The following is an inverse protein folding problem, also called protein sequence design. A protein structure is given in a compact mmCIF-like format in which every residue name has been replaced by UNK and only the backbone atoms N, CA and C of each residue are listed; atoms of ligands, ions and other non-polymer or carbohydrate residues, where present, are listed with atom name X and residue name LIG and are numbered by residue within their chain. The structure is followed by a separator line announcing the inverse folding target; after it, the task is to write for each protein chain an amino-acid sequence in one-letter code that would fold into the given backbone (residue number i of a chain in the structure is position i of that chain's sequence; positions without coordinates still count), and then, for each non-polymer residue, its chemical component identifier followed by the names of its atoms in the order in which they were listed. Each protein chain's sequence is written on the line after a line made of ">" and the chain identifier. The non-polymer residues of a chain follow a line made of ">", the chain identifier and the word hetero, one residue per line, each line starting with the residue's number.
data_IF_741126366400
#
_entry.id   IF_741126366400
#
_cell.length_a   1.000
_cell.length_b   1.000
_cell.length_c   1.000
_cell.angle_alpha   90.00
_cell.angle_beta   90.00
_cell.angle_gamma   90.00
#
_symmetry.space_group_name_H-M   'P 1'
#
loop_
_entity.id
_entity.type
_entity.pdbx_description
1 polymer ?
#
# COMPACT_ATOMS: atom_id res chain seq x y z
N UNK A 1 13.46 -21.92 -4.59
CA UNK A 1 13.40 -20.43 -4.32
C UNK A 1 13.41 -19.47 -5.44
N UNK A 2 12.23 -18.54 -4.60
CA UNK A 2 12.02 -17.33 -5.60
C UNK A 2 13.09 -16.86 -6.17
N UNK A 3 13.53 -15.93 -6.97
CA UNK A 3 14.60 -15.26 -7.72
C UNK A 3 14.82 -13.93 -6.84
N UNK A 4 14.11 -13.39 -6.58
CA UNK A 4 13.73 -12.31 -5.89
C UNK A 4 14.40 -12.39 -4.18
N UNK A 5 14.28 -13.70 -3.80
CA UNK A 5 14.51 -14.62 -2.19
C UNK A 5 16.13 -14.59 -2.67
N UNK A 6 16.48 -15.24 -3.58
CA UNK A 6 17.90 -14.94 -3.95
C UNK A 6 18.94 -13.65 -3.87
N UNK A 7 17.99 -12.73 -4.75
CA UNK A 7 18.59 -11.61 -4.72
C UNK A 7 18.66 -11.00 -3.31
N UNK A 8 17.83 -11.12 -2.39
CA UNK A 8 17.90 -10.70 -1.50
C UNK A 8 18.96 -11.44 -0.66
N UNK A 9 19.30 -12.68 -0.42
CA UNK A 9 20.07 -13.29 0.41
C UNK A 9 21.49 -12.80 0.15
N UNK A 10 21.85 -13.08 -1.42
CA UNK A 10 22.75 -12.44 -2.04
C UNK A 10 23.08 -10.95 -1.36
N UNK A 11 22.44 -10.15 -1.76
CA UNK A 11 22.42 -8.67 -0.81
C UNK A 11 22.74 -8.66 0.36
N UNK A 12 22.48 -9.72 1.08
CA UNK A 12 22.72 -9.71 2.74
C UNK A 12 24.08 -10.39 2.91
N UNK A 13 24.62 -11.42 2.15
CA UNK A 13 25.95 -11.55 1.86
C UNK A 13 26.80 -10.95 1.76
N UNK A 14 26.52 -10.16 0.75
CA UNK A 14 27.63 -9.18 0.34
C UNK A 14 27.91 -8.10 1.13
N UNK A 15 26.49 -7.85 2.23
CA UNK A 15 26.97 -6.85 3.32
C UNK A 15 28.16 -6.88 4.36
N UNK A 16 27.71 -8.53 4.57
CA UNK A 16 28.58 -8.80 4.90
C UNK A 16 29.76 -9.21 5.34
N UNK A 17 30.53 -9.59 3.75
CA UNK A 17 31.15 -9.34 3.21
C UNK A 17 32.51 -7.65 3.22
N UNK A 18 31.21 -6.78 2.81
CA UNK A 18 31.79 -5.56 3.18
C UNK A 18 31.55 -5.01 4.74
N UNK A 19 31.19 -5.74 5.26
CA UNK A 19 31.26 -5.01 6.86
C UNK A 19 32.38 -6.17 7.29
N UNK A 20 32.65 -7.48 7.11
CA UNK A 20 34.27 -7.95 7.66
C UNK A 20 35.68 -7.08 7.31
N UNK A 21 35.57 -7.00 6.10
CA UNK A 21 36.59 -5.78 4.96
C UNK A 21 36.68 -5.10 5.80
N UNK A 22 35.73 -4.19 6.05
CA UNK A 22 35.68 -2.46 7.05
C UNK A 22 36.20 -2.73 8.12
N UNK A 23 35.60 -4.07 8.82
CA UNK A 23 35.99 -4.41 10.34
C UNK A 23 37.32 -4.96 10.70
N UNK A 24 38.16 -5.26 9.14
CA UNK A 24 39.75 -5.93 9.19
C UNK A 24 39.50 -7.08 9.58
N UNK A 25 38.30 -7.52 9.26
CA UNK A 25 38.32 -9.14 9.53
C UNK A 25 38.92 -9.98 8.20
N UNK A 26 38.42 -9.38 7.18
CA UNK A 26 39.41 -10.11 5.94
C UNK A 26 39.96 -8.73 5.35
N UNK A 27 41.34 -9.19 4.54
CA UNK A 27 42.44 -8.20 3.93
C UNK A 27 41.62 -8.01 3.11
N UNK A 28 41.08 -8.45 2.36
CA UNK A 28 40.23 -8.03 1.06
C UNK A 28 39.16 -7.99 0.61
N UNK A 29 38.27 -7.27 -0.20
CA UNK A 29 36.59 -7.07 -0.25
C UNK A 29 36.33 -7.71 -1.56
N UNK A 30 36.07 -9.15 -1.50
CA UNK A 30 36.10 -9.69 -2.59
C UNK A 30 34.32 -9.48 -3.43
N UNK A 31 33.73 -8.28 -2.92
CA UNK A 31 32.28 -7.99 -3.54
C UNK A 31 32.58 -7.35 -5.10
N UNK A 32 33.98 -7.32 -5.45
CA UNK A 32 34.25 -6.39 -6.58
C UNK A 32 34.36 -7.37 -7.67
N UNK A 33 34.61 -9.12 -7.14
CA UNK A 33 34.80 -9.81 -7.94
C UNK A 33 33.05 -10.60 -8.05
N UNK A 34 32.25 -10.53 -7.32
CA UNK A 34 30.62 -10.83 -7.16
C UNK A 34 29.88 -10.43 -8.43
N UNK A 35 28.98 -10.95 -9.18
CA UNK A 35 28.22 -10.48 -9.76
C UNK A 35 27.00 -10.25 -9.12
N UNK A 36 26.45 -9.33 -9.70
CA UNK A 36 24.87 -8.99 -9.06
C UNK A 36 23.94 -9.62 -9.60
N UNK A 37 23.06 -10.15 -8.89
CA UNK A 37 21.70 -11.49 -9.46
C UNK A 37 20.37 -10.26 -9.51
N UNK A 38 19.79 -9.84 -10.25
CA UNK A 38 19.31 -8.88 -10.87
C UNK A 38 17.81 -9.93 -10.45
N UNK A 39 16.89 -8.90 -9.97
CA UNK A 39 15.56 -8.94 -9.57
C UNK A 39 14.60 -8.75 -10.55
N UNK A 40 13.46 -9.47 -10.50
CA UNK A 40 12.63 -9.89 -11.82
C UNK A 40 11.40 -8.80 -11.43
N UNK A 41 10.90 -8.02 -12.15
CA UNK A 41 9.44 -7.25 -11.73
C UNK A 41 8.85 -8.09 -10.94
N UNK A 42 8.11 -8.31 -10.38
CA UNK A 42 7.03 -8.97 -9.90
C UNK A 42 6.03 -7.75 -9.68
N UNK A 43 4.96 -8.68 -10.70
CA UNK A 43 3.08 -7.54 -10.45
C UNK A 43 2.85 -7.61 -9.56
N UNK A 44 2.25 -6.49 -9.17
CA UNK A 44 1.67 -6.70 -7.34
C UNK A 44 0.13 -6.53 -7.71
N UNK A 45 -0.52 -7.41 -7.48
CA UNK A 45 -1.69 -8.01 -7.34
C UNK A 45 -2.42 -6.25 -6.45
N UNK A 46 -3.30 -5.74 -6.69
CA UNK A 46 -4.20 -4.89 -6.11
C UNK A 46 -5.84 -4.95 -6.67
N UNK A 47 -6.97 -4.71 -5.54
CA UNK A 47 -8.17 -4.72 -6.23
C UNK A 47 -8.80 -3.53 -7.30
N UNK A 48 -9.50 -3.74 -8.00
CA UNK A 48 -10.48 -2.98 -8.90
C UNK A 48 -11.42 -2.53 -8.03
N UNK A 49 -11.85 -1.11 -8.49
CA UNK A 49 -12.93 -0.20 -7.83
C UNK A 49 -14.62 -1.98 -7.85
N UNK A 50 -14.96 -2.40 -8.66
CA UNK A 50 -15.30 -3.15 -8.64
C UNK A 50 -15.47 -4.16 -7.51
N UNK A 51 -14.28 -4.62 -7.57
CA UNK A 51 -14.29 -6.06 -6.89
C UNK A 51 -13.93 -5.35 -5.31
N UNK A 52 -13.40 -3.95 -5.24
CA UNK A 52 -13.34 -3.47 -3.46
C UNK A 52 -15.38 -3.30 -3.30
N UNK A 53 -15.96 -3.02 -4.32
CA UNK A 53 -17.61 -3.03 -3.86
C UNK A 53 -18.22 -4.00 -3.79
N UNK A 54 -17.61 -5.42 -4.47
CA UNK A 54 -18.25 -6.69 -4.15
C UNK A 54 -17.82 -7.32 -2.98
N UNK A 55 -16.24 -6.76 -2.27
CA UNK A 55 -15.99 -7.35 -1.28
C UNK A 55 -16.47 -6.19 -0.14
N UNK A 56 -17.04 -5.30 0.11
CA UNK A 56 -17.63 -4.94 0.58
C UNK A 56 -19.42 -5.03 0.89
N UNK A 57 -19.74 -5.64 -0.08
CA UNK A 57 -21.27 -6.09 -0.23
C UNK A 57 -20.64 -7.98 0.43
N UNK A 58 -20.03 -8.07 0.14
CA UNK A 58 -19.88 -9.45 0.84
C UNK A 58 -20.06 -9.68 2.31
N UNK A 59 -20.26 -11.10 2.95
CA UNK A 59 -20.58 -10.94 4.14
C UNK A 59 -19.31 -11.64 5.04
N UNK A 60 -19.22 -11.14 6.30
CA UNK A 60 -18.03 -11.77 7.06
C UNK A 60 -18.07 -12.20 8.16
N UNK A 61 -17.18 -13.31 8.31
CA UNK A 61 -17.65 -13.89 9.57
C UNK A 61 -16.75 -13.58 11.12
N UNK A 62 -16.02 -12.18 10.46
CA UNK A 62 -15.51 -11.72 11.62
C UNK A 62 -15.30 -9.96 11.02
N UNK A 63 -16.19 -9.15 11.66
CA UNK A 63 -17.10 -7.95 11.55
C UNK A 63 -15.65 -6.41 11.62
N UNK A 64 -14.93 -7.30 12.16
CA UNK A 64 -13.21 -6.46 12.43
C UNK A 64 -12.47 -6.72 11.30
N UNK A 65 -12.36 -7.86 10.69
CA UNK A 65 -11.33 -8.10 9.43
C UNK A 65 -12.19 -7.08 8.21
N UNK A 66 -13.44 -7.11 7.73
CA UNK A 66 -13.78 -6.23 7.18
C UNK A 66 -13.91 -4.83 7.15
N UNK A 67 -14.01 -4.48 8.54
CA UNK A 67 -13.88 -2.84 9.00
C UNK A 67 -11.87 -2.61 8.53
N UNK A 68 -11.50 -3.25 9.21
CA UNK A 68 -9.54 -3.37 9.11
C UNK A 68 -9.52 -3.20 7.09
N UNK A 69 -9.62 -4.12 7.01
CA UNK A 69 -9.55 -4.64 5.74
C UNK A 69 -9.64 -3.25 5.07
N UNK A 70 -11.53 -2.98 4.29
CA UNK A 70 -11.44 -1.71 3.63
C UNK A 70 -11.26 -0.90 4.47
N UNK A 71 -11.04 -0.46 5.38
CA UNK A 71 -9.94 0.88 5.47
C UNK A 71 -9.20 0.96 5.48
N UNK A 72 -8.40 -0.05 4.93
CA UNK A 72 -6.71 -0.14 4.63
C UNK A 72 -6.82 0.56 3.15
N UNK A 73 -8.00 -0.25 2.42
CA UNK A 73 -7.99 -0.32 0.71
C UNK A 73 -8.04 1.57 0.62
N UNK A 74 -9.46 1.75 1.63
CA UNK A 74 -9.55 3.43 1.45
C UNK A 74 -8.59 4.84 1.99
N UNK A 75 -7.58 3.94 3.22
CA UNK A 75 -6.76 4.97 3.56
C UNK A 75 -5.12 4.83 3.81
N UNK A 76 -4.61 3.56 2.28
CA UNK A 76 -3.61 3.15 2.47
C UNK A 76 -2.44 2.97 3.69
N UNK A 77 -3.25 2.94 4.35
CA UNK A 77 -2.58 2.80 5.94
C UNK A 77 -1.99 0.95 6.03
N UNK A 78 -0.68 0.75 6.65
CA UNK A 78 -0.05 -0.30 6.71
C UNK A 78 -0.96 -0.96 7.61
N UNK A 79 -0.57 -2.36 7.81
CA UNK A 79 -1.02 -3.70 8.70
C UNK A 79 -0.65 -2.95 10.14
N UNK A 80 0.39 -2.81 10.03
CA UNK A 80 0.88 -2.12 11.76
C UNK A 80 0.40 -1.06 12.16
N UNK A 81 0.07 -0.15 11.66
CA UNK A 81 -1.22 0.70 11.90
C UNK A 81 -2.21 0.49 12.02
N UNK A 82 -2.45 0.10 11.48
CA UNK A 82 -4.32 -0.43 11.69
C UNK A 82 -4.16 -1.07 12.83
N UNK A 83 -3.25 -1.92 13.44
CA UNK A 83 -3.21 -2.57 14.63
C UNK A 83 -3.04 -1.88 15.36
N UNK A 84 -2.50 -0.61 15.59
CA UNK A 84 -2.41 0.08 16.57
C UNK A 84 -3.00 1.44 16.84
N UNK A 85 -3.90 1.09 16.06
CA UNK A 85 -4.77 2.96 15.90
C UNK A 85 -5.73 3.11 16.62
N UNK A 86 -5.77 4.17 17.51
CA UNK A 86 -6.76 4.58 18.50
C UNK A 86 -7.02 5.78 18.08
N UNK A 87 -8.03 6.18 18.82
CA UNK A 87 -9.33 7.30 18.11
C UNK A 87 -8.43 8.72 18.72
N UNK A 88 -7.47 8.82 19.47
CA UNK A 88 -6.70 10.08 19.86
C UNK A 88 -5.81 10.12 18.57
N UNK A 89 -5.64 9.40 17.37
CA UNK A 89 -4.96 9.88 16.19
C UNK A 89 -5.95 10.06 15.49
N UNK A 90 -7.42 10.12 15.20
CA UNK A 90 -8.63 10.84 14.81
C UNK A 90 -8.88 11.80 15.01
N UNK A 91 -8.84 13.03 14.36
CA UNK A 91 -9.28 13.84 14.34
C UNK A 91 -9.77 14.95 13.60
N UNK A 92 -10.29 16.02 13.48
CA UNK A 92 -10.68 17.05 12.33
C UNK A 92 -9.79 17.89 11.93
N UNK A 93 -9.67 18.47 11.26
CA UNK A 93 -8.90 19.39 10.99
C UNK A 93 -9.53 20.49 10.25
N UNK A 94 -8.88 22.77 9.90
CA UNK A 94 -9.75 23.15 9.80
C UNK A 94 -11.08 22.98 8.98
N UNK A 95 -11.20 22.30 8.01
CA UNK A 95 -12.16 22.72 7.10
C UNK A 95 -12.96 21.20 7.48
N UNK A 96 -13.14 20.45 8.26
CA UNK A 96 -14.53 19.97 8.98
C UNK A 96 -14.18 18.20 8.54
N UNK A 97 -12.73 18.19 8.05
CA UNK A 97 -12.42 16.69 7.38
C UNK A 97 -11.74 16.03 8.49
N UNK A 98 -11.98 14.78 8.58
CA UNK A 98 -11.36 13.97 9.60
C UNK A 98 -10.05 13.62 8.88
N UNK A 99 -8.60 14.08 9.76
CA UNK A 99 -7.64 13.09 9.38
C UNK A 99 -7.09 12.16 10.96
N UNK A 100 -6.02 11.37 9.90
CA UNK A 100 -5.67 10.12 10.79
C UNK A 100 -4.46 10.49 10.72
N UNK A 101 -3.56 10.62 12.12
CA UNK A 101 -2.37 11.19 12.35
C UNK A 101 -1.24 9.61 12.92
N UNK A 102 -0.48 9.06 12.05
CA UNK A 102 0.35 7.74 12.15
C UNK A 102 1.79 8.53 12.70
N UNK A 103 2.58 8.14 13.40
CA UNK A 103 3.93 8.09 13.60
C UNK A 103 4.77 6.75 12.77
N UNK A 104 5.23 6.92 11.36
CA UNK A 104 6.04 5.96 10.69
C UNK A 104 7.19 5.42 11.60
N UNK A 105 6.81 4.15 11.70
CA UNK A 105 8.07 3.08 12.69
C UNK A 105 9.16 3.19 12.10
N UNK A 106 9.68 3.19 10.91
CA UNK A 106 11.22 3.63 10.60
C UNK A 106 11.62 4.99 10.67
N UNK A 107 10.88 5.79 9.78
CA UNK A 107 11.19 7.20 9.82
C UNK A 107 11.25 7.87 10.95
N UNK A 108 10.16 7.78 11.81
CA UNK A 108 9.81 8.59 13.34
C UNK A 108 9.12 9.77 13.12
N UNK A 109 8.87 10.11 11.61
CA UNK A 109 7.73 11.16 10.79
C UNK A 109 6.68 10.83 11.10
N UNK A 110 5.64 11.89 11.56
CA UNK A 110 4.56 12.03 11.75
C UNK A 110 3.97 12.64 10.61
N UNK A 111 2.82 11.93 10.18
CA UNK A 111 2.02 11.78 9.04
C UNK A 111 0.93 12.52 9.57
N UNK A 112 -0.42 13.61 8.91
CA UNK A 112 -1.36 13.71 8.60
C UNK A 112 -2.15 13.32 7.39
N UNK A 113 -2.93 12.39 7.30
CA UNK A 113 -3.59 11.97 5.78
C UNK A 113 -5.08 12.29 6.24
N UNK A 114 -5.76 12.87 5.30
CA UNK A 114 -7.22 13.11 5.12
C UNK A 114 -7.93 11.67 5.22
N UNK A 115 -8.64 11.29 5.89
CA UNK A 115 -9.62 10.30 5.61
C UNK A 115 -11.38 10.88 4.85
N UNK A 116 -11.67 9.67 4.05
CA UNK A 116 -13.45 9.84 3.17
C UNK A 116 -13.96 9.24 4.58
N UNK A 117 -15.73 10.25 4.51
CA UNK A 117 -16.55 10.29 5.44
C UNK A 117 -17.07 8.55 5.29
N UNK A 118 -16.87 7.84 4.09
CA UNK A 118 -17.09 6.13 4.09
C UNK A 118 -15.31 5.59 5.30
N UNK A 119 -14.91 5.96 5.17
CA UNK A 119 -13.60 5.62 5.98
C UNK A 119 -13.41 5.65 7.56
N UNK A 120 -14.19 7.15 7.54
CA UNK A 120 -14.32 7.42 8.78
C UNK A 120 -15.12 6.48 9.84
N UNK A 121 -16.62 6.14 8.69
CA UNK A 121 -17.75 4.88 8.81
C UNK A 121 -17.25 3.52 9.67
N UNK A 122 -16.15 2.97 8.72
CA UNK A 122 -15.41 1.70 9.21
C UNK A 122 -14.70 1.81 10.32
N UNK A 123 -14.48 3.08 11.28
CA UNK A 123 -13.60 2.96 12.40
C UNK A 123 -14.80 2.86 13.43
N UNK A 124 -16.53 2.50 13.13
CA UNK A 124 -17.23 2.50 14.30
C UNK A 124 -17.51 2.99 15.13
N UNK A 125 -17.62 2.74 16.23
CA UNK A 125 -18.18 3.19 17.41
C UNK A 125 -16.93 3.82 18.23
N UNK A 126 -17.11 5.49 18.72
CA UNK A 126 -16.02 5.23 20.16
C UNK A 126 -15.67 4.58 21.24
N UNK A 127 -14.57 4.35 21.30
CA UNK A 127 -14.17 3.38 22.35
C UNK A 127 -12.63 3.70 22.83
N UNK A 128 -12.76 3.05 23.96
CA UNK A 128 -11.49 3.38 24.84
C UNK A 128 -10.41 2.26 24.15
N UNK A 129 -9.26 2.66 23.75
CA UNK A 129 -8.09 1.87 23.17
C UNK A 129 -7.94 1.62 21.91
N UNK A 130 -8.09 0.60 21.10
CA UNK A 130 -7.92 -0.02 19.41
C UNK A 130 -8.96 0.22 19.55
N UNK A 131 -9.18 1.23 17.65
CA UNK A 131 -9.95 0.73 16.98
C UNK A 131 -10.72 -0.28 16.23
N UNK A 132 -9.51 -1.50 15.58
CA UNK A 132 -10.10 -2.36 15.70
C UNK A 132 -9.34 -3.41 16.70
N UNK A 133 -9.72 -3.73 17.52
CA UNK A 133 -9.65 -4.22 18.87
C UNK A 133 -10.33 -5.56 18.03
N UNK A 134 -9.09 -6.97 18.21
CA UNK A 134 -9.77 -8.20 17.67
C UNK A 134 -8.98 -8.63 16.58
N UNK A 135 -8.38 -7.61 15.33
CA UNK A 135 -7.94 -8.30 14.49
C UNK A 135 -7.01 -8.79 14.55
N UNK A 136 -6.63 -9.90 14.15
CA UNK A 136 -5.79 -11.17 14.30
C UNK A 136 -5.04 -11.03 12.96
N UNK A 137 -3.84 -11.60 13.01
CA UNK A 137 -2.89 -12.22 11.89
C UNK A 137 -3.16 -13.42 10.90
N UNK A 138 -4.29 -14.28 12.02
CA UNK A 138 -4.47 -15.46 11.72
C UNK A 138 -5.92 -14.98 11.02
N UNK A 139 -6.77 -14.06 11.02
CA UNK A 139 -7.70 -13.85 9.71
C UNK A 139 -7.10 -13.25 8.73
N UNK A 140 -5.45 -12.96 8.46
CA UNK A 140 -5.64 -12.82 6.71
C UNK A 140 -5.18 -14.21 6.12
N UNK A 141 -5.58 -15.59 6.95
CA UNK A 141 -5.33 -16.85 5.73
C UNK A 141 -6.67 -17.35 6.00
N UNK A 142 -7.01 -17.74 6.58
CA UNK A 142 -8.09 -18.37 6.38
C UNK A 142 -9.88 -17.38 6.03
N UNK A 143 -10.34 -16.53 7.20
CA UNK A 143 -10.97 -15.41 6.88
C UNK A 143 -11.14 -14.79 5.59
N UNK A 144 -9.64 -14.53 5.40
CA UNK A 144 -9.75 -13.23 4.37
C UNK A 144 -9.73 -14.14 3.22
N UNK A 145 -9.33 -15.29 2.56
CA UNK A 145 -9.49 -15.53 1.92
C UNK A 145 -10.74 -16.45 1.23
N UNK A 146 -11.18 -16.47 2.54
CA UNK A 146 -13.02 -17.27 1.85
C UNK A 146 -13.83 -15.91 1.46
N UNK A 147 -13.38 -14.74 2.33
CA UNK A 147 -14.25 -13.53 1.78
C UNK A 147 -13.69 -12.92 0.75
N UNK A 148 -12.78 -13.25 0.02
CA UNK A 148 -12.25 -12.71 -1.53
C UNK A 148 -12.84 -13.74 -2.21
N UNK A 149 -12.66 -15.10 -2.09
CA UNK A 149 -13.47 -16.12 -2.88
C UNK A 149 -15.56 -16.07 -2.61
N UNK A 150 -15.87 -15.61 -1.52
CA UNK A 150 -17.18 -15.28 -1.93
C UNK A 150 -16.80 -14.32 -2.47
N UNK A 151 -16.26 -12.98 -2.12
CA UNK A 151 -16.41 -11.98 -3.42
C UNK A 151 -16.06 -11.92 -4.87
N UNK A 152 -16.07 -13.45 -5.06
CA UNK A 152 -15.24 -13.59 -6.88
C UNK A 152 -13.86 -13.60 -7.29
N UNK A 153 -12.94 -12.99 -6.08
CA UNK A 153 -12.21 -12.54 -6.17
C UNK A 153 -10.99 -13.68 -6.69
N UNK A 154 -10.22 -13.92 -7.32
CA UNK A 154 -9.10 -15.24 -7.56
C UNK A 154 -7.86 -15.06 -7.53
N UNK A 155 -7.87 -13.26 -7.66
CA UNK A 155 -6.34 -13.15 -7.51
C UNK A 155 -5.96 -13.07 -6.07
N UNK A 156 -4.68 -13.37 -5.98
CA UNK A 156 -4.09 -13.93 -4.69
C UNK A 156 -3.69 -12.43 -3.22
N UNK A 157 -4.63 -11.73 -3.14
CA UNK A 157 -4.89 -10.79 -2.46
C UNK A 157 -4.72 -11.18 -0.62
N UNK A 158 -3.29 -9.66 -0.46
CA UNK A 158 -2.52 -10.09 0.84
C UNK A 158 -3.44 -8.60 1.73
N UNK A 159 -2.99 -8.57 2.82
CA UNK A 159 -3.31 -7.28 3.67
C UNK A 159 -2.38 -6.30 3.07
N UNK A 160 -1.45 -6.89 2.44
CA UNK A 160 -0.40 -5.26 2.01
C UNK A 160 -0.84 -5.20 0.27
N UNK A 161 -1.34 -5.74 -0.25
CA UNK A 161 -2.12 -5.57 -1.68
C UNK A 161 -2.96 -4.38 -1.12
N UNK A 162 -3.63 -3.87 -0.18
CA UNK A 162 -4.45 -3.10 0.00
C UNK A 162 -3.81 -1.57 0.13
N UNK A 163 -2.51 -1.39 0.15
CA UNK A 163 -1.94 -0.20 -0.06
C UNK A 163 -1.90 0.24 -1.52
N UNK A 164 -1.19 -1.51 -2.32
CA UNK A 164 -1.78 -1.04 -3.68
C UNK A 164 -2.75 -0.63 -4.07
N UNK A 165 -4.20 -1.54 -3.99
CA UNK A 165 -5.26 -0.96 -4.24
C UNK A 165 -5.39 0.57 -4.35
N UNK A 166 -4.93 1.10 -2.77
CA UNK A 166 -5.22 2.73 -2.56
C UNK A 166 -4.44 3.21 -3.73
N UNK A 167 -3.31 2.89 -4.14
CA UNK A 167 -2.45 3.37 -4.72
C UNK A 167 -2.70 3.33 -6.43
N UNK A 168 -3.25 2.39 -6.73
CA UNK A 168 -3.66 1.57 -7.96
C UNK A 168 -5.08 2.81 -8.32
N UNK A 169 -6.04 2.79 -7.62
CA UNK A 169 -7.12 3.46 -7.48
C UNK A 169 -6.95 4.95 -8.12
N UNK A 170 -6.53 5.63 -7.11
CA UNK A 170 -6.28 6.69 -6.81
C UNK A 170 -5.52 7.15 -8.61
N UNK A 171 -4.84 6.32 -8.65
CA UNK A 171 -3.64 6.85 -10.10
C UNK A 171 -4.79 6.96 -11.58
N UNK A 172 -6.06 5.67 -11.12
CA UNK A 172 -6.70 5.47 -12.25
C UNK A 172 -7.80 6.72 -11.92
N UNK A 173 -7.79 7.20 -10.80
CA UNK A 173 -8.79 8.69 -10.86
C UNK A 173 -8.19 9.63 -11.63
N UNK A 174 -7.10 10.27 -11.92
CA UNK A 174 -6.47 11.12 -12.27
C UNK A 174 -5.71 11.94 -10.88
N UNK A 175 -5.17 11.24 -10.23
CA UNK A 175 -4.45 11.87 -8.90
C UNK A 175 -3.04 11.97 -9.60
N UNK A 176 -1.98 13.13 -8.98
CA UNK A 176 -1.09 13.13 -9.36
C UNK A 176 0.04 12.03 -8.58
N UNK A 177 0.63 11.95 -9.57
CA UNK A 177 1.97 10.51 -8.52
C UNK A 177 2.54 11.32 -7.36
N UNK A 178 2.92 12.42 -7.91
CA UNK A 178 3.67 13.37 -6.44
C UNK A 178 2.42 13.43 -5.37
N UNK A 179 1.46 13.62 -5.15
CA UNK A 179 0.34 13.26 -4.58
C UNK A 179 0.28 12.27 -3.70
N UNK A 180 0.31 11.17 -4.70
CA UNK A 180 -0.12 9.64 -4.25
C UNK A 180 1.44 9.18 -3.53
N UNK A 181 2.06 9.72 -3.65
CA UNK A 181 3.71 9.49 -2.90
C UNK A 181 3.86 10.25 -2.14
N UNK A 182 3.40 11.19 -2.01
CA UNK A 182 2.98 12.07 -0.42
C UNK A 182 2.72 11.27 0.54
N UNK A 183 1.00 10.74 0.18
CA UNK A 183 0.57 10.30 0.73
C UNK A 183 0.54 8.68 1.17
N UNK A 184 1.47 7.90 0.35
CA UNK A 184 1.78 6.39 0.82
C UNK A 184 2.95 6.68 1.45
N UNK A 185 3.61 7.82 1.19
CA UNK A 185 5.02 7.95 2.32
C UNK A 185 6.23 7.86 1.38
N UNK A 186 6.36 7.11 0.15
CA UNK A 186 7.50 6.57 -0.37
C UNK A 186 8.96 7.68 -0.45
N UNK A 187 9.85 7.39 -0.07
CA UNK A 187 11.12 7.81 0.24
C UNK A 187 11.54 7.84 -1.22
N UNK A 188 11.39 7.02 -2.04
CA UNK A 188 11.70 6.60 -3.61
C UNK A 188 10.53 6.87 -4.19
N UNK A 189 10.33 8.05 -5.36
CA UNK A 189 8.85 8.00 -6.22
C UNK A 189 9.64 6.75 -7.38
N UNK A 190 10.60 6.62 -7.41
CA UNK A 190 10.47 4.95 -8.03
C UNK A 190 9.18 3.78 -8.15
N UNK A 191 9.25 4.05 -6.44
CA UNK A 191 8.24 2.78 -5.71
C UNK A 191 6.67 3.36 -6.40
N UNK A 192 6.88 4.38 -6.06
CA UNK A 192 5.21 5.51 -6.76
C UNK A 192 5.21 4.67 -8.22
N UNK A 193 5.84 4.94 -9.33
CA UNK A 193 6.01 4.54 -10.69
C UNK A 193 5.49 3.37 -11.03
N UNK A 194 5.36 2.52 -10.11
CA UNK A 194 4.63 1.27 -10.27
C UNK A 194 3.81 1.06 -10.81
N UNK A 195 3.09 2.29 -10.19
CA UNK A 195 1.31 2.42 -10.66
C UNK A 195 1.35 3.23 -12.18
N UNK A 196 2.48 3.82 -12.61
CA UNK A 196 2.52 4.70 -14.04
C UNK A 196 1.66 3.88 -15.15
N UNK A 197 2.05 2.62 -15.19
CA UNK A 197 1.16 1.76 -16.45
C UNK A 197 -0.07 1.54 -16.38
N UNK A 198 -0.77 1.82 -15.18
CA UNK A 198 -2.00 2.14 -14.81
C UNK A 198 -2.87 3.37 -14.71
N UNK A 199 -2.11 4.37 -15.05
CA UNK A 199 -2.70 5.39 -16.08
C UNK A 199 -2.79 5.64 -17.38
N UNK A 200 -3.05 4.31 -17.86
CA UNK A 200 -3.51 3.65 -19.48
C UNK A 200 -5.32 4.77 -20.33
N UNK A 201 -5.75 4.78 -19.08
CA UNK A 201 -7.03 4.93 -19.59
C UNK A 201 -6.57 6.98 -19.58
N UNK A 202 -5.80 7.64 -18.89
CA UNK A 202 -5.78 9.23 -19.09
C UNK A 202 -4.59 9.06 -20.19
N UNK A 203 -3.82 8.46 -20.70
CA UNK A 203 -2.60 8.47 -21.75
C UNK A 203 -4.07 8.52 -23.35
N UNK A 204 -5.33 7.39 -23.26
CA UNK A 204 -6.10 7.81 -23.59
C UNK A 204 -6.75 8.79 -24.22
N UNK A 205 -7.03 9.95 -23.16
CA UNK A 205 -8.15 10.68 -23.15
C UNK A 205 -6.88 11.98 -23.14
N UNK A 206 -5.68 11.88 -23.02
CA UNK A 206 -4.18 13.13 -23.39
C UNK A 206 -4.24 13.03 -24.93
N UNK A 207 -4.44 11.71 -25.04
CA UNK A 207 -3.66 11.81 -26.72
C UNK A 207 -4.97 12.29 -27.52
N UNK A 208 -6.18 11.96 -27.53
CA UNK A 208 -7.18 12.50 -27.81
C UNK A 208 -7.44 14.26 -28.17
N UNK A 209 -6.84 15.00 -27.17
CA UNK A 209 -6.45 16.56 -26.89
C UNK A 209 -5.70 17.00 -28.05
N UNK A 210 -4.55 16.31 -28.49
CA UNK A 210 -4.31 16.87 -30.07
C UNK A 210 -5.21 16.84 -30.99
N UNK A 211 -5.88 18.08 -31.30
CA UNK A 211 -6.06 17.85 -32.38
C UNK A 211 -5.53 18.87 -33.60
N UNK A 212 -5.58 18.31 -34.83
CA UNK A 212 -5.12 19.16 -35.96
C UNK A 212 -6.35 20.19 -36.85
N UNK A 213 -7.70 20.06 -35.93
CA UNK A 213 -8.72 20.77 -36.43
C UNK A 213 -8.79 22.33 -35.25
N UNK A 214 -8.72 22.83 -36.38
CA UNK A 214 -9.23 24.44 -35.64
C UNK A 214 -10.26 24.57 -34.78
N UNK A 215 -9.92 25.01 -33.17
CA UNK A 215 -11.39 25.40 -32.58
C UNK A 215 -12.22 26.59 -33.45
N UNK A 216 -13.14 25.78 -33.73
CA UNK A 216 -14.72 26.91 -33.85
C UNK A 216 -14.61 27.73 -32.84
N UNK A 217 -14.70 29.31 -33.28
CA UNK A 217 -14.66 29.87 -32.07
C UNK A 217 -16.24 30.19 -31.09
#
# INVERSE_FOLDING_TARGET
>A
MHINSVTGYWSAFRAVLHAAYRDGKIKENPNGFLDRIESIPTIREHLSQEELIRLAETPYEEEVLKRAFLFSCLTGLRKSDIKQLTWQQIQPYTNGKMFVTTRMQKTKQIVHNPISDEAYGLLGERCEGLIFAGFKDKMLQGPLKRCLLAAGITKKITFHCTWHSFGSLHVEMGMDMAVIQAYLEHKNITTTQIYSKMAAQQMCEVVDKITLKRREA
#
